data_IF_652859673994
#
_entry.id   IF_652859673994
#
_cell.length_a   1.000
_cell.length_b   1.000
_cell.length_c   1.000
_cell.angle_alpha   90.00
_cell.angle_beta   90.00
_cell.angle_gamma   90.00
#
_symmetry.space_group_name_H-M   'P 1'
#
loop_
_entity.id
_entity.type
_entity.pdbx_description
1 polymer ?
2 non-polymer ?
3 non-polymer ?
4 non-polymer ?
5 non-polymer ?
6 water ?
#
# COMPACT_ATOMS: atom_id res chain seq x y z
N UNK A 2 -36.63 -15.01 -0.08
CA UNK A 2 -35.66 -15.10 -1.21
C UNK A 2 -34.86 -13.79 -1.25
N UNK A 3 -33.56 -13.86 -1.56
CA UNK A 3 -32.72 -12.65 -1.51
C UNK A 3 -32.58 -12.07 -2.92
N UNK A 4 -32.53 -10.74 -3.09
CA UNK A 4 -32.26 -10.19 -4.41
C UNK A 4 -30.91 -10.67 -4.98
N UNK A 5 -30.88 -10.76 -6.31
CA UNK A 5 -29.66 -11.06 -7.10
C UNK A 5 -28.57 -10.01 -6.82
N UNK A 6 -28.95 -8.75 -6.67
CA UNK A 6 -27.95 -7.68 -6.49
C UNK A 6 -28.53 -6.62 -5.55
N UNK A 7 -27.65 -6.02 -4.77
CA UNK A 7 -27.99 -4.95 -3.80
C UNK A 7 -26.97 -3.82 -3.94
N UNK A 8 -27.45 -2.57 -3.85
CA UNK A 8 -26.58 -1.38 -3.76
C UNK A 8 -27.26 -0.32 -2.88
N UNK A 9 -26.79 -0.17 -1.64
CA UNK A 9 -27.38 0.74 -0.61
C UNK A 9 -27.14 2.19 -1.02
N UNK A 10 -26.27 2.47 -2.01
CA UNK A 10 -26.15 3.87 -2.53
C UNK A 10 -27.44 4.23 -3.24
N UNK A 11 -28.20 3.26 -3.74
CA UNK A 11 -29.46 3.52 -4.47
C UNK A 11 -30.53 3.98 -3.48
N UNK A 12 -30.37 3.72 -2.18
CA UNK A 12 -31.40 4.10 -1.19
C UNK A 12 -30.94 5.33 -0.41
N UNK A 13 -29.86 5.99 -0.85
CA UNK A 13 -29.32 7.19 -0.19
C UNK A 13 -28.80 6.89 1.21
N UNK A 14 -28.26 5.69 1.44
CA UNK A 14 -27.83 5.21 2.79
C UNK A 14 -26.32 5.32 2.93
N UNK A 15 -25.64 5.86 1.93
CA UNK A 15 -24.16 5.83 1.94
C UNK A 15 -23.60 7.25 1.75
N UNK A 16 -22.72 7.69 2.63
CA UNK A 16 -22.14 9.03 2.56
C UNK A 16 -21.04 9.02 1.49
N UNK A 17 -20.54 10.19 1.18
CA UNK A 17 -19.35 10.42 0.33
C UNK A 17 -18.22 9.51 0.82
N UNK A 18 -17.41 9.04 -0.10
CA UNK A 18 -16.15 8.34 0.20
C UNK A 18 -15.19 9.33 0.87
N UNK A 19 -14.66 8.96 2.03
CA UNK A 19 -13.72 9.85 2.80
C UNK A 19 -12.29 9.42 2.51
N UNK A 20 -11.33 10.25 2.90
CA UNK A 20 -9.90 9.96 2.72
C UNK A 20 -9.26 9.93 4.12
N UNK A 21 -8.80 8.78 4.55
CA UNK A 21 -8.18 8.65 5.91
C UNK A 21 -6.80 9.32 5.95
N UNK A 22 -6.19 9.56 4.80
CA UNK A 22 -4.79 10.02 4.76
C UNK A 22 -3.84 9.05 5.46
N UNK A 23 -2.81 9.56 6.12
CA UNK A 23 -1.72 8.78 6.70
C UNK A 23 -2.08 8.29 8.12
N UNK A 24 -3.34 8.27 8.47
CA UNK A 24 -3.87 7.82 9.78
C UNK A 24 -4.63 6.51 9.57
N UNK A 25 -4.23 5.42 10.26
CA UNK A 25 -4.86 4.10 10.09
C UNK A 25 -6.20 4.04 10.79
N UNK A 26 -7.13 4.87 10.36
CA UNK A 26 -8.48 4.96 10.94
C UNK A 26 -9.51 4.25 10.07
N UNK A 27 -9.11 3.31 9.18
CA UNK A 27 -10.08 2.53 8.34
C UNK A 27 -11.16 1.91 9.23
N UNK A 28 -10.80 1.35 10.37
CA UNK A 28 -11.78 0.77 11.35
C UNK A 28 -12.82 1.81 11.71
N UNK A 29 -12.41 3.05 11.92
CA UNK A 29 -13.32 4.14 12.34
C UNK A 29 -14.25 4.53 11.18
N UNK A 30 -13.75 4.73 9.96
CA UNK A 30 -14.57 5.04 8.77
C UNK A 30 -15.58 3.87 8.53
N UNK A 31 -15.16 2.64 8.74
CA UNK A 31 -16.04 1.46 8.49
C UNK A 31 -17.18 1.47 9.50
N UNK A 32 -16.87 1.64 10.77
CA UNK A 32 -17.85 1.73 11.88
C UNK A 32 -18.83 2.86 11.62
N UNK A 33 -18.36 4.10 11.36
CA UNK A 33 -19.33 5.18 11.12
C UNK A 33 -20.11 4.92 9.83
N UNK A 34 -19.51 4.38 8.76
CA UNK A 34 -20.32 4.12 7.56
C UNK A 34 -21.48 3.18 7.85
N UNK A 35 -21.26 2.14 8.65
CA UNK A 35 -22.34 1.16 8.96
C UNK A 35 -23.41 1.87 9.81
N UNK A 36 -23.01 2.77 10.69
CA UNK A 36 -23.99 3.47 11.57
C UNK A 36 -24.75 4.56 10.78
N UNK A 37 -24.09 5.23 9.86
CA UNK A 37 -24.68 6.26 8.97
C UNK A 37 -25.91 5.68 8.26
N UNK A 38 -25.81 4.45 7.75
CA UNK A 38 -26.88 3.76 6.98
C UNK A 38 -28.07 3.53 7.91
N UNK A 39 -27.82 3.01 9.12
CA UNK A 39 -28.90 2.78 10.11
C UNK A 39 -29.50 4.13 10.47
N UNK A 40 -28.69 5.17 10.61
CA UNK A 40 -29.26 6.52 10.94
C UNK A 40 -30.20 7.00 9.82
N UNK A 41 -29.84 6.86 8.53
CA UNK A 41 -30.73 7.25 7.40
C UNK A 41 -32.06 6.43 7.47
N UNK A 42 -31.93 5.12 7.68
CA UNK A 42 -33.06 4.17 7.74
C UNK A 42 -33.97 4.51 8.93
N UNK A 43 -33.40 4.98 10.04
CA UNK A 43 -34.17 5.46 11.22
C UNK A 43 -34.84 6.82 10.99
N UNK A 44 -34.13 7.86 10.55
CA UNK A 44 -34.56 9.29 10.65
C UNK A 44 -34.95 9.85 9.29
N UNK A 45 -34.53 9.17 8.22
CA UNK A 45 -34.66 9.67 6.85
C UNK A 45 -33.53 10.63 6.45
N UNK A 46 -32.65 11.03 7.38
CA UNK A 46 -31.55 11.97 7.08
C UNK A 46 -30.20 11.24 7.01
N UNK A 47 -29.48 11.43 5.91
CA UNK A 47 -28.08 10.94 5.71
C UNK A 47 -27.15 12.00 6.31
N UNK A 48 -26.38 11.61 7.32
CA UNK A 48 -25.43 12.48 8.06
C UNK A 48 -24.11 11.72 8.19
N UNK A 49 -23.00 12.29 7.74
CA UNK A 49 -21.65 11.76 8.00
C UNK A 49 -21.38 11.85 9.52
N UNK A 50 -20.93 10.76 10.11
CA UNK A 50 -20.65 10.67 11.55
C UNK A 50 -19.13 10.70 11.76
N UNK A 51 -18.70 11.05 12.96
CA UNK A 51 -17.31 11.49 13.24
C UNK A 51 -16.43 10.26 13.49
N UNK A 52 -15.72 9.87 12.43
CA UNK A 52 -14.59 8.95 12.55
C UNK A 52 -13.62 9.54 13.59
N UNK A 53 -13.41 10.88 13.65
CA UNK A 53 -12.42 11.44 14.59
C UNK A 53 -12.84 11.15 16.06
N UNK A 54 -14.13 11.29 16.33
CA UNK A 54 -14.75 10.98 17.63
C UNK A 54 -14.33 9.56 18.01
N UNK A 55 -14.27 8.62 17.06
CA UNK A 55 -13.87 7.23 17.42
C UNK A 55 -12.35 7.17 17.71
N UNK A 56 -11.53 7.71 16.81
CA UNK A 56 -10.05 7.74 16.93
C UNK A 56 -9.67 8.28 18.30
N UNK A 57 -10.28 9.41 18.69
CA UNK A 57 -9.92 10.15 19.92
C UNK A 57 -10.48 9.49 21.19
N UNK A 58 -11.69 8.93 21.15
CA UNK A 58 -12.44 8.54 22.39
C UNK A 58 -12.61 7.02 22.50
N UNK A 59 -12.56 6.25 21.42
CA UNK A 59 -12.69 4.78 21.49
C UNK A 59 -11.27 4.23 21.54
N UNK A 60 -10.64 4.28 22.73
CA UNK A 60 -9.19 4.11 22.84
C UNK A 60 -8.93 2.83 23.67
N UNK A 61 -8.19 2.93 24.76
CA UNK A 61 -7.61 1.80 25.53
C UNK A 61 -8.70 0.81 25.96
N UNK A 62 -9.82 1.30 26.48
CA UNK A 62 -10.94 0.47 27.02
C UNK A 62 -11.55 -0.41 25.91
N UNK A 63 -11.38 -0.02 24.68
CA UNK A 63 -11.97 -0.68 23.49
C UNK A 63 -10.87 -1.38 22.68
N UNK A 64 -9.62 -1.39 23.15
CA UNK A 64 -8.55 -2.15 22.48
C UNK A 64 -8.11 -1.47 21.20
N UNK A 65 -8.45 -0.18 21.04
CA UNK A 65 -8.26 0.61 19.81
C UNK A 65 -7.02 1.49 20.02
N UNK A 66 -6.31 1.84 18.95
CA UNK A 66 -5.05 2.59 19.02
C UNK A 66 -5.11 3.75 18.04
N UNK A 67 -6.26 4.40 17.89
CA UNK A 67 -6.43 5.61 17.05
C UNK A 67 -5.83 5.42 15.68
N UNK A 68 -4.83 6.24 15.34
CA UNK A 68 -4.18 6.19 14.02
C UNK A 68 -3.36 4.90 13.85
N UNK A 69 -3.29 4.03 14.87
CA UNK A 69 -2.55 2.76 14.75
C UNK A 69 -3.53 1.59 14.66
N UNK A 70 -4.78 1.84 14.27
CA UNK A 70 -5.71 0.73 14.03
C UNK A 70 -6.59 0.41 15.24
N UNK A 71 -7.64 -0.35 14.97
CA UNK A 71 -8.67 -0.72 15.93
C UNK A 71 -9.72 -1.61 15.31
N UNK A 72 -10.87 -1.71 15.96
CA UNK A 72 -11.92 -2.72 15.68
C UNK A 72 -13.26 -2.03 15.49
N UNK A 73 -13.95 -2.33 14.41
CA UNK A 73 -15.29 -1.74 14.24
C UNK A 73 -16.20 -2.17 15.40
N UNK A 74 -16.08 -3.39 15.92
CA UNK A 74 -17.06 -3.84 16.93
C UNK A 74 -16.85 -3.08 18.24
N UNK A 75 -15.60 -2.84 18.65
CA UNK A 75 -15.34 -2.14 19.93
C UNK A 75 -15.72 -0.66 19.72
N UNK A 76 -15.62 -0.14 18.53
CA UNK A 76 -16.11 1.21 18.18
C UNK A 76 -17.61 1.26 18.44
N UNK A 77 -18.40 0.27 18.00
CA UNK A 77 -19.86 0.26 18.23
C UNK A 77 -20.08 0.22 19.74
N UNK A 78 -19.27 -0.56 20.45
CA UNK A 78 -19.43 -0.64 21.92
C UNK A 78 -19.14 0.72 22.55
N UNK A 79 -18.16 1.48 22.03
CA UNK A 79 -17.92 2.84 22.58
C UNK A 79 -19.19 3.67 22.40
N UNK A 80 -19.82 3.61 21.24
CA UNK A 80 -21.00 4.48 20.94
C UNK A 80 -22.13 4.06 21.89
N UNK A 81 -22.29 2.76 22.14
CA UNK A 81 -23.36 2.28 23.05
C UNK A 81 -23.07 2.83 24.44
N UNK A 82 -21.86 2.57 24.94
CA UNK A 82 -21.43 3.01 26.29
C UNK A 82 -21.52 4.54 26.42
N UNK A 83 -21.13 5.28 25.39
CA UNK A 83 -21.00 6.76 25.43
C UNK A 83 -22.39 7.39 25.32
N UNK A 84 -23.37 6.62 24.81
CA UNK A 84 -24.75 7.09 24.55
C UNK A 84 -24.71 8.13 23.42
N UNK A 85 -23.77 8.03 22.49
CA UNK A 85 -23.79 8.85 21.28
C UNK A 85 -22.46 8.96 20.56
N UNK A 86 -22.53 9.57 19.39
CA UNK A 86 -21.38 9.96 18.55
C UNK A 86 -21.76 11.27 17.88
N UNK A 87 -20.81 12.19 17.78
CA UNK A 87 -21.00 13.51 17.14
C UNK A 87 -21.05 13.37 15.63
N UNK A 88 -21.66 14.34 14.98
CA UNK A 88 -21.56 14.46 13.50
C UNK A 88 -20.10 14.72 13.09
N UNK A 89 -19.76 14.35 11.87
CA UNK A 89 -18.46 14.71 11.27
C UNK A 89 -18.34 16.25 11.21
N UNK A 90 -19.43 16.95 10.85
CA UNK A 90 -19.46 18.42 10.76
C UNK A 90 -19.09 19.02 12.12
N UNK A 91 -19.58 18.50 13.23
CA UNK A 91 -19.28 19.06 14.59
C UNK A 91 -17.88 18.61 15.09
N UNK A 92 -17.36 17.51 14.57
CA UNK A 92 -16.12 16.86 15.11
C UNK A 92 -15.33 16.32 13.91
N UNK A 93 -14.69 17.25 13.15
CA UNK A 93 -14.06 16.95 11.87
C UNK A 93 -12.83 16.03 11.96
N UNK A 94 -12.60 15.28 10.90
CA UNK A 94 -11.48 14.35 10.78
C UNK A 94 -10.20 15.13 10.55
N UNK A 95 -9.19 14.83 11.35
CA UNK A 95 -7.88 15.51 11.38
C UNK A 95 -6.77 14.54 11.00
N UNK A 96 -7.04 13.22 10.86
CA UNK A 96 -6.00 12.22 10.54
C UNK A 96 -4.89 12.31 11.57
N UNK A 97 -5.21 12.47 12.86
CA UNK A 97 -4.20 12.32 13.93
C UNK A 97 -4.90 11.97 15.24
N UNK A 98 -4.11 11.50 16.21
CA UNK A 98 -4.59 11.20 17.58
C UNK A 98 -4.76 12.54 18.27
N UNK A 99 -5.90 12.77 18.93
CA UNK A 99 -6.20 13.99 19.73
C UNK A 99 -6.84 13.54 21.04
N UNK A 100 -6.97 14.48 21.97
CA UNK A 100 -7.69 14.24 23.23
C UNK A 100 -9.18 14.07 22.87
N UNK A 101 -9.92 13.31 23.67
CA UNK A 101 -11.38 13.18 23.49
C UNK A 101 -12.04 14.56 23.52
N UNK A 102 -12.83 14.90 22.50
CA UNK A 102 -13.57 16.19 22.47
C UNK A 102 -15.08 15.94 22.31
N UNK A 103 -15.54 14.72 22.55
CA UNK A 103 -16.97 14.39 22.39
C UNK A 103 -17.78 15.45 23.15
N UNK A 104 -18.86 15.92 22.55
CA UNK A 104 -19.84 16.79 23.23
C UNK A 104 -21.23 16.30 22.87
N UNK A 105 -22.01 15.89 23.87
CA UNK A 105 -23.40 15.40 23.73
C UNK A 105 -24.24 16.45 22.98
N UNK A 106 -23.85 17.72 22.98
CA UNK A 106 -24.75 18.73 22.36
C UNK A 106 -24.70 18.60 20.83
N UNK A 107 -23.70 17.93 20.25
CA UNK A 107 -23.53 17.71 18.80
C UNK A 107 -23.76 16.24 18.44
N UNK A 108 -24.34 15.46 19.35
CA UNK A 108 -24.69 14.05 19.11
C UNK A 108 -25.56 13.97 17.86
N UNK A 109 -25.22 13.14 16.89
CA UNK A 109 -26.02 12.98 15.67
C UNK A 109 -26.57 11.55 15.61
N UNK A 110 -26.09 10.62 16.44
CA UNK A 110 -26.53 9.21 16.37
C UNK A 110 -26.19 8.57 17.68
N UNK A 111 -26.88 7.47 17.92
CA UNK A 111 -26.72 6.54 19.06
C UNK A 111 -26.66 5.15 18.46
N UNK A 112 -26.42 4.17 19.29
CA UNK A 112 -26.34 2.75 18.89
C UNK A 112 -26.92 1.97 20.07
N UNK A 113 -27.87 1.08 19.86
CA UNK A 113 -28.42 0.24 20.93
C UNK A 113 -27.70 -1.11 21.02
N UNK A 114 -27.16 -1.61 19.92
CA UNK A 114 -26.54 -2.97 19.88
C UNK A 114 -25.77 -3.13 18.57
N UNK A 115 -24.98 -4.20 18.50
CA UNK A 115 -24.28 -4.61 17.28
C UNK A 115 -24.36 -6.12 17.24
N UNK A 116 -24.27 -6.66 16.04
CA UNK A 116 -24.39 -8.10 15.74
C UNK A 116 -23.12 -8.51 15.03
N UNK A 117 -22.53 -9.63 15.43
CA UNK A 117 -21.31 -10.14 14.75
C UNK A 117 -21.70 -11.39 13.96
N UNK A 118 -21.31 -11.45 12.68
CA UNK A 118 -21.73 -12.57 11.80
C UNK A 118 -20.71 -13.69 11.93
N UNK A 119 -21.13 -14.95 11.67
CA UNK A 119 -20.25 -16.09 11.81
C UNK A 119 -19.13 -16.04 10.79
N UNK A 120 -17.96 -16.51 11.22
CA UNK A 120 -16.70 -16.52 10.46
C UNK A 120 -16.83 -17.29 9.12
N UNK A 121 -16.44 -16.65 8.03
CA UNK A 121 -16.31 -17.27 6.70
C UNK A 121 -17.66 -17.42 5.97
N UNK A 122 -18.77 -16.99 6.57
CA UNK A 122 -20.12 -17.33 6.04
C UNK A 122 -20.59 -16.24 5.06
N UNK A 123 -20.20 -16.35 3.79
CA UNK A 123 -20.62 -15.40 2.74
C UNK A 123 -22.14 -15.45 2.55
N UNK A 124 -22.78 -16.59 2.74
CA UNK A 124 -24.25 -16.70 2.62
C UNK A 124 -24.93 -15.83 3.69
N UNK A 125 -24.43 -15.89 4.91
CA UNK A 125 -24.99 -15.10 6.04
C UNK A 125 -24.69 -13.62 5.80
N UNK A 126 -23.53 -13.30 5.22
CA UNK A 126 -23.17 -11.87 4.96
C UNK A 126 -24.15 -11.33 3.91
N UNK A 127 -24.47 -12.13 2.91
CA UNK A 127 -25.40 -11.69 1.84
C UNK A 127 -26.78 -11.39 2.44
N UNK A 128 -27.25 -12.23 3.35
CA UNK A 128 -28.55 -12.06 4.03
C UNK A 128 -28.54 -10.74 4.81
N UNK A 129 -27.45 -10.44 5.51
CA UNK A 129 -27.35 -9.21 6.32
C UNK A 129 -27.31 -7.99 5.39
N UNK A 130 -26.52 -8.05 4.31
CA UNK A 130 -26.41 -6.90 3.37
C UNK A 130 -27.79 -6.67 2.74
N UNK A 131 -28.52 -7.72 2.38
CA UNK A 131 -29.87 -7.60 1.77
C UNK A 131 -30.87 -7.05 2.80
N UNK A 132 -30.88 -7.54 4.04
CA UNK A 132 -32.06 -7.37 4.95
C UNK A 132 -31.80 -6.32 6.03
N UNK A 133 -30.57 -5.94 6.31
CA UNK A 133 -30.22 -5.10 7.49
C UNK A 133 -29.61 -3.79 7.02
N UNK A 134 -28.66 -3.89 6.11
CA UNK A 134 -27.90 -2.70 5.67
C UNK A 134 -26.43 -3.02 5.45
N UNK A 135 -25.66 -1.97 5.12
CA UNK A 135 -24.22 -2.09 4.94
C UNK A 135 -23.62 -2.77 6.16
N UNK A 136 -22.63 -3.65 5.93
CA UNK A 136 -21.98 -4.42 6.99
C UNK A 136 -20.48 -4.05 7.07
N UNK A 137 -19.97 -3.75 8.28
CA UNK A 137 -18.53 -3.47 8.52
C UNK A 137 -17.80 -4.82 8.39
N UNK A 138 -16.71 -4.85 7.65
CA UNK A 138 -15.86 -6.06 7.49
C UNK A 138 -14.40 -5.64 7.50
N UNK A 139 -13.56 -6.61 7.77
CA UNK A 139 -12.11 -6.51 7.53
C UNK A 139 -11.77 -7.29 6.27
N UNK A 140 -10.78 -6.77 5.56
CA UNK A 140 -10.12 -7.50 4.44
C UNK A 140 -8.60 -7.46 4.66
N UNK A 141 -7.93 -8.39 4.00
CA UNK A 141 -6.46 -8.39 3.74
C UNK A 141 -6.18 -7.45 2.57
N UNK A 142 -5.70 -6.23 2.85
CA UNK A 142 -5.45 -5.20 1.82
C UNK A 142 -3.96 -5.06 1.50
N UNK A 143 -3.07 -5.88 2.06
CA UNK A 143 -1.60 -5.70 1.97
C UNK A 143 -1.12 -6.35 0.68
N UNK A 144 -1.64 -5.95 -0.47
CA UNK A 144 -1.31 -6.53 -1.79
C UNK A 144 -1.24 -5.38 -2.79
N UNK A 145 -0.12 -5.18 -3.51
CA UNK A 145 -0.10 -4.14 -4.52
C UNK A 145 -1.35 -4.23 -5.39
N UNK A 146 -1.80 -5.43 -5.72
CA UNK A 146 -3.00 -5.65 -6.59
C UNK A 146 -4.22 -4.92 -5.99
N UNK A 147 -4.28 -4.80 -4.67
CA UNK A 147 -5.44 -4.16 -3.99
C UNK A 147 -5.32 -2.65 -4.20
N UNK A 148 -4.17 -2.07 -3.89
CA UNK A 148 -4.11 -0.59 -3.88
C UNK A 148 -3.96 -0.07 -5.31
N UNK A 149 -3.57 -0.90 -6.27
CA UNK A 149 -3.55 -0.53 -7.70
C UNK A 149 -4.91 -0.85 -8.35
N UNK A 150 -5.88 -1.41 -7.64
CA UNK A 150 -7.15 -1.83 -8.31
C UNK A 150 -7.81 -0.64 -9.00
N UNK A 151 -8.24 -0.80 -10.26
CA UNK A 151 -8.90 0.27 -11.05
C UNK A 151 -10.37 -0.09 -11.35
N UNK A 152 -10.68 -1.33 -11.73
CA UNK A 152 -12.07 -1.67 -12.13
C UNK A 152 -12.26 -3.18 -12.24
N UNK A 153 -13.51 -3.63 -12.38
CA UNK A 153 -13.81 -5.05 -12.54
C UNK A 153 -13.96 -5.70 -11.17
N UNK A 154 -13.78 -7.01 -11.10
CA UNK A 154 -13.96 -7.77 -9.84
C UNK A 154 -12.57 -8.20 -9.40
N UNK A 155 -12.17 -7.70 -8.24
CA UNK A 155 -10.80 -7.95 -7.73
C UNK A 155 -10.70 -9.39 -7.31
N UNK A 156 -9.72 -10.09 -7.85
CA UNK A 156 -9.40 -11.44 -7.36
C UNK A 156 -7.88 -11.54 -7.20
N UNK A 157 -7.40 -11.84 -5.99
CA UNK A 157 -5.94 -12.02 -5.70
C UNK A 157 -5.68 -13.42 -5.15
N UNK A 158 -5.03 -14.29 -5.96
CA UNK A 158 -4.63 -15.63 -5.50
C UNK A 158 -3.82 -15.65 -4.21
N UNK A 159 -3.03 -14.61 -3.95
CA UNK A 159 -2.15 -14.49 -2.77
C UNK A 159 -2.91 -14.01 -1.53
N UNK A 160 -4.15 -13.57 -1.65
CA UNK A 160 -4.91 -13.05 -0.49
C UNK A 160 -4.99 -14.07 0.64
N UNK A 161 -5.05 -13.61 1.88
CA UNK A 161 -5.23 -14.50 3.07
C UNK A 161 -6.51 -14.10 3.82
N UNK A 162 -6.86 -14.88 4.84
CA UNK A 162 -8.04 -14.63 5.72
C UNK A 162 -7.55 -13.89 6.98
N UNK A 163 -6.28 -13.50 7.04
CA UNK A 163 -5.76 -12.57 8.07
C UNK A 163 -6.05 -11.14 7.62
N UNK A 164 -7.05 -10.52 8.20
CA UNK A 164 -7.55 -9.20 7.73
C UNK A 164 -6.79 -8.07 8.46
N UNK A 165 -6.67 -6.90 7.84
CA UNK A 165 -5.81 -5.81 8.37
C UNK A 165 -6.44 -4.45 8.02
N UNK A 166 -7.57 -4.37 7.33
CA UNK A 166 -8.10 -3.08 6.83
C UNK A 166 -9.62 -3.08 6.92
N UNK A 167 -10.20 -2.20 7.74
CA UNK A 167 -11.67 -2.09 7.87
C UNK A 167 -12.28 -1.41 6.67
N UNK A 168 -13.35 -1.95 6.12
CA UNK A 168 -14.08 -1.39 4.95
C UNK A 168 -15.57 -1.68 5.15
N UNK A 169 -16.42 -1.17 4.26
CA UNK A 169 -17.87 -1.30 4.45
C UNK A 169 -18.45 -2.01 3.24
N UNK A 170 -19.16 -3.11 3.46
CA UNK A 170 -19.89 -3.75 2.34
C UNK A 170 -21.22 -3.00 2.16
N UNK A 171 -21.45 -2.38 0.99
CA UNK A 171 -22.70 -1.63 0.70
C UNK A 171 -23.51 -2.31 -0.38
N UNK A 172 -23.12 -3.51 -0.76
CA UNK A 172 -23.93 -4.25 -1.71
C UNK A 172 -23.23 -5.46 -2.23
N UNK A 173 -23.87 -6.03 -3.23
CA UNK A 173 -23.32 -7.21 -3.91
C UNK A 173 -24.01 -7.38 -5.24
N UNK A 174 -23.41 -8.20 -6.09
CA UNK A 174 -23.94 -8.45 -7.44
C UNK A 174 -23.09 -9.42 -8.19
N UNK A 175 -23.17 -9.32 -9.51
CA UNK A 175 -22.58 -10.24 -10.49
C UNK A 175 -22.17 -9.35 -11.66
N UNK A 176 -20.87 -9.27 -11.95
CA UNK A 176 -20.39 -8.54 -13.17
C UNK A 176 -19.78 -9.56 -14.12
N UNK A 177 -20.41 -9.80 -15.25
CA UNK A 177 -19.89 -10.73 -16.29
C UNK A 177 -19.60 -12.12 -15.70
N UNK A 178 -20.43 -12.60 -14.77
CA UNK A 178 -20.29 -13.97 -14.22
C UNK A 178 -19.32 -14.01 -13.05
N UNK A 179 -18.78 -12.86 -12.63
CA UNK A 179 -17.98 -12.77 -11.40
C UNK A 179 -18.83 -12.18 -10.28
N UNK A 180 -19.17 -12.99 -9.30
CA UNK A 180 -19.90 -12.50 -8.11
C UNK A 180 -18.97 -11.59 -7.31
N UNK A 181 -19.53 -10.54 -6.76
CA UNK A 181 -18.75 -9.52 -6.03
C UNK A 181 -19.53 -9.02 -4.81
N UNK A 182 -18.74 -8.49 -3.87
CA UNK A 182 -19.15 -7.58 -2.78
C UNK A 182 -18.82 -6.17 -3.24
N UNK A 183 -19.75 -5.24 -3.06
CA UNK A 183 -19.46 -3.84 -3.36
C UNK A 183 -18.92 -3.23 -2.06
N UNK A 184 -17.67 -2.80 -2.09
CA UNK A 184 -16.92 -2.36 -0.88
C UNK A 184 -16.57 -0.87 -1.00
N UNK A 185 -17.06 -0.09 -0.04
CA UNK A 185 -16.65 1.30 0.22
C UNK A 185 -15.33 1.30 1.00
N UNK A 186 -14.30 1.93 0.47
CA UNK A 186 -13.00 2.11 1.15
C UNK A 186 -12.96 3.55 1.71
N UNK A 187 -11.86 3.95 2.36
CA UNK A 187 -11.65 5.28 2.97
C UNK A 187 -10.30 5.83 2.52
N UNK A 188 -10.00 5.60 1.25
CA UNK A 188 -8.78 6.04 0.52
C UNK A 188 -9.10 7.13 -0.49
N UNK A 189 -10.25 7.78 -0.36
CA UNK A 189 -10.62 8.89 -1.25
C UNK A 189 -11.09 8.39 -2.60
N UNK A 190 -11.39 9.35 -3.52
CA UNK A 190 -11.99 9.06 -4.84
C UNK A 190 -10.94 8.46 -5.81
N UNK A 191 -9.62 8.52 -5.53
CA UNK A 191 -8.62 8.03 -6.53
C UNK A 191 -8.32 6.54 -6.37
N UNK A 192 -8.92 5.90 -5.36
CA UNK A 192 -8.81 4.45 -5.22
C UNK A 192 -9.95 3.85 -6.03
N UNK A 193 -9.66 2.80 -6.81
CA UNK A 193 -10.67 1.93 -7.39
C UNK A 193 -11.63 2.73 -8.25
N UNK A 194 -12.91 2.43 -8.15
CA UNK A 194 -14.04 3.04 -8.92
C UNK A 194 -14.66 4.13 -8.06
N UNK A 195 -14.06 5.30 -8.08
CA UNK A 195 -14.49 6.49 -7.29
C UNK A 195 -14.56 6.08 -5.82
N UNK A 196 -13.61 5.29 -5.32
CA UNK A 196 -13.45 5.00 -3.89
C UNK A 196 -13.97 3.64 -3.51
N UNK A 197 -14.56 2.91 -4.45
CA UNK A 197 -15.12 1.56 -4.23
C UNK A 197 -14.28 0.49 -4.93
N UNK A 198 -14.42 -0.73 -4.43
CA UNK A 198 -13.80 -1.93 -5.04
C UNK A 198 -14.87 -3.02 -5.01
N UNK A 199 -15.01 -3.75 -6.11
CA UNK A 199 -15.80 -4.98 -6.17
C UNK A 199 -14.86 -6.14 -5.90
N UNK A 200 -15.10 -6.87 -4.81
CA UNK A 200 -14.22 -7.96 -4.30
C UNK A 200 -14.91 -9.31 -4.53
N UNK A 201 -14.15 -10.31 -4.95
CA UNK A 201 -14.67 -11.64 -5.35
C UNK A 201 -15.56 -12.17 -4.23
N UNK A 202 -16.75 -12.63 -4.60
CA UNK A 202 -17.76 -13.16 -3.65
C UNK A 202 -17.90 -14.65 -3.93
N UNK A 203 -18.14 -15.47 -2.91
CA UNK A 203 -18.35 -16.93 -3.04
C UNK A 203 -17.09 -17.59 -3.62
N UNK A 204 -15.90 -17.08 -3.26
CA UNK A 204 -14.60 -17.68 -3.64
C UNK A 204 -13.83 -18.02 -2.36
N UNK A 205 -14.48 -18.71 -1.42
CA UNK A 205 -13.81 -19.22 -0.21
C UNK A 205 -13.33 -18.09 0.70
N UNK A 206 -14.17 -17.09 0.97
CA UNK A 206 -13.88 -16.04 1.96
C UNK A 206 -12.65 -15.29 1.47
N UNK A 207 -12.69 -14.83 0.23
CA UNK A 207 -11.57 -14.17 -0.46
C UNK A 207 -11.15 -12.92 0.31
N UNK A 208 -9.84 -12.83 0.61
CA UNK A 208 -9.22 -11.69 1.34
C UNK A 208 -9.84 -11.54 2.75
N UNK A 209 -10.49 -12.59 3.26
CA UNK A 209 -11.09 -12.61 4.61
C UNK A 209 -12.33 -11.75 4.73
N UNK A 210 -12.98 -11.40 3.62
CA UNK A 210 -14.03 -10.35 3.60
C UNK A 210 -15.17 -10.72 4.57
N UNK A 211 -15.48 -12.02 4.74
CA UNK A 211 -16.53 -12.55 5.65
C UNK A 211 -15.94 -13.13 6.95
N UNK A 212 -14.70 -12.81 7.29
CA UNK A 212 -14.07 -13.32 8.54
C UNK A 212 -14.72 -12.68 9.77
N UNK A 213 -14.84 -11.36 9.79
CA UNK A 213 -15.24 -10.60 10.99
C UNK A 213 -16.24 -9.52 10.62
N UNK A 214 -17.44 -9.91 10.12
CA UNK A 214 -18.46 -8.91 9.78
C UNK A 214 -19.30 -8.54 11.00
N UNK A 215 -19.72 -7.27 11.06
CA UNK A 215 -20.60 -6.77 12.12
C UNK A 215 -21.42 -5.60 11.58
N UNK A 216 -22.59 -5.41 12.16
CA UNK A 216 -23.42 -4.20 11.91
C UNK A 216 -24.06 -3.76 13.22
N UNK A 217 -24.21 -2.43 13.36
CA UNK A 217 -24.99 -1.84 14.45
C UNK A 217 -26.49 -1.65 14.19
N UNK A 218 -27.25 -1.45 15.26
CA UNK A 218 -28.67 -1.05 15.19
C UNK A 218 -28.91 0.13 16.15
N UNK A 219 -29.94 0.88 15.85
CA UNK A 219 -30.42 2.06 16.60
C UNK A 219 -31.83 1.74 17.07
N UNK A 220 -32.19 1.94 18.32
CA UNK A 220 -33.61 1.78 18.79
C UNK A 220 -34.17 3.19 19.03
N UNK A 221 -33.43 4.09 19.68
CA UNK A 221 -33.68 5.56 19.68
C UNK A 221 -32.53 6.29 20.40
N UNK B 2 30.90 20.14 -11.98
CA UNK B 2 29.60 20.85 -11.76
C UNK B 2 28.41 19.99 -12.31
N UNK B 3 27.41 19.77 -11.46
CA UNK B 3 26.35 18.77 -11.70
C UNK B 3 25.33 19.30 -12.70
N UNK B 4 24.78 18.44 -13.57
CA UNK B 4 23.69 18.83 -14.45
C UNK B 4 22.47 19.21 -13.60
N UNK B 5 21.65 20.12 -14.11
CA UNK B 5 20.36 20.48 -13.44
C UNK B 5 19.41 19.29 -13.48
N UNK B 6 19.54 18.43 -14.48
CA UNK B 6 18.66 17.24 -14.68
C UNK B 6 19.50 16.05 -15.08
N UNK B 7 19.08 14.86 -14.68
CA UNK B 7 19.67 13.54 -15.07
C UNK B 7 18.51 12.56 -15.27
N UNK B 8 18.62 11.70 -16.29
CA UNK B 8 17.68 10.58 -16.52
C UNK B 8 18.46 9.45 -17.19
N UNK B 9 18.86 8.46 -16.39
CA UNK B 9 19.63 7.27 -16.85
C UNK B 9 18.81 6.41 -17.83
N UNK B 10 17.48 6.58 -17.91
CA UNK B 10 16.69 5.92 -18.98
C UNK B 10 17.18 6.40 -20.34
N UNK B 11 17.50 7.69 -20.47
CA UNK B 11 17.97 8.30 -21.73
C UNK B 11 19.32 7.71 -22.13
N UNK B 12 20.11 7.16 -21.21
CA UNK B 12 21.42 6.56 -21.54
C UNK B 12 21.27 5.07 -21.76
N UNK B 13 20.07 4.48 -21.77
CA UNK B 13 19.93 3.04 -22.02
C UNK B 13 20.39 2.24 -20.81
N UNK B 14 20.36 2.81 -19.59
CA UNK B 14 20.90 2.14 -18.36
C UNK B 14 19.81 1.54 -17.47
N UNK B 15 18.54 1.57 -17.88
CA UNK B 15 17.40 1.19 -17.01
C UNK B 15 16.53 0.16 -17.77
N UNK B 16 16.34 -1.02 -17.20
CA UNK B 16 15.46 -2.09 -17.73
C UNK B 16 13.96 -1.72 -17.61
N UNK B 17 13.09 -2.52 -18.21
CA UNK B 17 11.62 -2.34 -18.06
C UNK B 17 11.27 -2.41 -16.57
N UNK B 18 10.25 -1.69 -16.19
CA UNK B 18 9.63 -1.75 -14.84
C UNK B 18 9.10 -3.18 -14.58
N UNK B 19 9.42 -3.69 -13.39
CA UNK B 19 9.00 -5.01 -12.92
C UNK B 19 7.82 -4.87 -11.96
N UNK B 20 7.09 -5.97 -11.76
CA UNK B 20 5.95 -6.07 -10.82
C UNK B 20 6.29 -7.12 -9.75
N UNK B 21 6.41 -6.72 -8.49
CA UNK B 21 6.81 -7.62 -7.38
C UNK B 21 5.62 -8.45 -6.90
N UNK B 22 4.41 -8.08 -7.31
CA UNK B 22 3.18 -8.75 -6.87
C UNK B 22 3.17 -8.83 -5.36
N UNK B 23 2.68 -9.92 -4.80
CA UNK B 23 2.43 -10.03 -3.35
C UNK B 23 3.67 -10.51 -2.61
N UNK B 24 4.85 -10.33 -3.15
CA UNK B 24 6.10 -10.70 -2.49
C UNK B 24 6.86 -9.39 -2.21
N UNK B 25 7.22 -9.12 -0.93
CA UNK B 25 7.98 -7.92 -0.53
C UNK B 25 9.42 -7.97 -1.02
N UNK B 26 9.63 -7.98 -2.31
CA UNK B 26 10.98 -8.09 -2.90
C UNK B 26 11.41 -6.75 -3.49
N UNK B 27 10.86 -5.62 -3.04
CA UNK B 27 11.25 -4.27 -3.54
C UNK B 27 12.78 -4.12 -3.39
N UNK B 28 13.35 -4.59 -2.28
CA UNK B 28 14.80 -4.50 -1.96
C UNK B 28 15.61 -5.24 -3.04
N UNK B 29 15.11 -6.37 -3.52
CA UNK B 29 15.84 -7.18 -4.50
C UNK B 29 15.76 -6.47 -5.85
N UNK B 30 14.61 -5.90 -6.20
CA UNK B 30 14.44 -5.18 -7.49
C UNK B 30 15.29 -3.93 -7.45
N UNK B 31 15.32 -3.24 -6.33
CA UNK B 31 16.17 -2.02 -6.19
C UNK B 31 17.64 -2.39 -6.46
N UNK B 32 18.11 -3.42 -5.80
CA UNK B 32 19.52 -3.84 -5.91
C UNK B 32 19.85 -4.24 -7.36
N UNK B 33 19.06 -5.13 -7.99
CA UNK B 33 19.43 -5.59 -9.36
C UNK B 33 19.32 -4.39 -10.31
N UNK B 34 18.36 -3.45 -10.11
CA UNK B 34 18.28 -2.21 -10.95
C UNK B 34 19.57 -1.39 -10.89
N UNK B 35 20.13 -1.23 -9.70
CA UNK B 35 21.41 -0.50 -9.50
C UNK B 35 22.54 -1.22 -10.30
N UNK B 36 22.60 -2.54 -10.20
CA UNK B 36 23.69 -3.35 -10.81
C UNK B 36 23.52 -3.40 -12.32
N UNK B 37 22.26 -3.42 -12.80
CA UNK B 37 21.93 -3.45 -14.26
C UNK B 37 22.59 -2.26 -14.94
N UNK B 38 22.50 -1.09 -14.32
CA UNK B 38 23.08 0.14 -14.90
C UNK B 38 24.60 0.00 -15.01
N UNK B 39 25.24 -0.49 -13.94
CA UNK B 39 26.71 -0.65 -13.91
C UNK B 39 27.13 -1.65 -14.99
N UNK B 40 26.34 -2.70 -15.21
CA UNK B 40 26.63 -3.69 -16.29
C UNK B 40 26.56 -3.03 -17.68
N UNK B 41 25.56 -2.17 -17.90
CA UNK B 41 25.43 -1.50 -19.21
C UNK B 41 26.62 -0.56 -19.38
N UNK B 42 26.94 0.22 -18.34
CA UNK B 42 28.05 1.21 -18.47
C UNK B 42 29.36 0.50 -18.82
N UNK B 43 29.59 -0.68 -18.23
CA UNK B 43 30.83 -1.47 -18.38
C UNK B 43 30.84 -2.21 -19.72
N UNK B 44 29.75 -2.85 -20.14
CA UNK B 44 29.72 -3.84 -21.26
C UNK B 44 28.97 -3.32 -22.49
N UNK B 45 28.14 -2.28 -22.38
CA UNK B 45 27.22 -1.84 -23.46
C UNK B 45 25.94 -2.71 -23.58
N UNK B 46 25.70 -3.66 -22.68
CA UNK B 46 24.54 -4.60 -22.77
C UNK B 46 23.61 -4.34 -21.60
N UNK B 47 22.32 -4.15 -21.90
CA UNK B 47 21.27 -3.94 -20.87
C UNK B 47 20.59 -5.30 -20.67
N UNK B 48 20.70 -5.88 -19.48
CA UNK B 48 20.23 -7.24 -19.15
C UNK B 48 19.53 -7.14 -17.80
N UNK B 49 18.25 -7.52 -17.72
CA UNK B 49 17.54 -7.70 -16.45
C UNK B 49 18.25 -8.81 -15.64
N UNK B 50 18.67 -8.47 -14.43
CA UNK B 50 19.31 -9.41 -13.46
C UNK B 50 18.21 -10.01 -12.57
N UNK B 51 18.45 -11.19 -11.98
CA UNK B 51 17.44 -12.02 -11.27
C UNK B 51 17.18 -11.45 -9.86
N UNK B 52 16.06 -10.75 -9.67
CA UNK B 52 15.55 -10.44 -8.32
C UNK B 52 15.26 -11.72 -7.54
N UNK B 53 14.84 -12.77 -8.22
CA UNK B 53 14.49 -14.06 -7.57
C UNK B 53 15.74 -14.71 -6.98
N UNK B 54 16.88 -14.66 -7.68
CA UNK B 54 18.21 -15.15 -7.21
C UNK B 54 18.46 -14.52 -5.84
N UNK B 55 18.17 -13.22 -5.69
CA UNK B 55 18.40 -12.53 -4.39
C UNK B 55 17.40 -13.02 -3.35
N UNK B 56 16.12 -13.01 -3.69
CA UNK B 56 15.08 -13.49 -2.75
C UNK B 56 15.45 -14.86 -2.21
N UNK B 57 15.90 -15.78 -3.09
CA UNK B 57 16.06 -17.20 -2.74
C UNK B 57 17.41 -17.43 -2.03
N UNK B 58 18.41 -16.60 -2.34
CA UNK B 58 19.83 -16.90 -2.02
C UNK B 58 20.43 -15.89 -1.05
N UNK B 59 20.05 -14.61 -1.09
CA UNK B 59 20.52 -13.61 -0.13
C UNK B 59 19.56 -13.66 1.04
N UNK B 60 19.72 -14.65 1.89
CA UNK B 60 18.72 -14.95 2.95
C UNK B 60 19.28 -14.58 4.33
N UNK B 61 19.09 -15.44 5.31
CA UNK B 61 19.24 -15.17 6.74
C UNK B 61 20.65 -14.69 7.07
N UNK B 62 21.69 -15.22 6.45
CA UNK B 62 23.07 -14.80 6.78
C UNK B 62 23.34 -13.37 6.22
N UNK B 63 22.41 -12.80 5.46
CA UNK B 63 22.49 -11.43 4.93
C UNK B 63 21.45 -10.58 5.63
N UNK B 64 20.81 -11.10 6.67
CA UNK B 64 19.73 -10.35 7.37
C UNK B 64 18.45 -10.25 6.55
N UNK B 65 18.27 -11.05 5.50
CA UNK B 65 17.16 -10.80 4.54
C UNK B 65 16.11 -11.92 4.72
N UNK B 66 14.88 -11.64 4.36
CA UNK B 66 13.71 -12.49 4.68
C UNK B 66 12.88 -12.73 3.43
N UNK B 67 13.48 -12.61 2.27
CA UNK B 67 12.82 -12.99 1.00
C UNK B 67 11.61 -12.09 0.72
N UNK B 68 10.43 -12.70 0.61
CA UNK B 68 9.15 -11.99 0.38
C UNK B 68 8.75 -11.15 1.61
N UNK B 69 9.47 -11.21 2.73
CA UNK B 69 9.17 -10.37 3.91
C UNK B 69 10.25 -9.30 4.09
N UNK B 70 11.05 -9.03 3.08
CA UNK B 70 11.90 -7.81 3.12
C UNK B 70 13.39 -8.13 3.24
N UNK B 71 14.21 -7.11 3.00
CA UNK B 71 15.66 -7.25 2.91
C UNK B 71 16.36 -5.92 2.76
N UNK B 72 17.69 -5.95 2.77
CA UNK B 72 18.58 -4.79 2.61
C UNK B 72 19.17 -4.82 1.21
N UNK B 73 19.20 -3.68 0.55
CA UNK B 73 19.95 -3.56 -0.71
C UNK B 73 21.45 -3.78 -0.52
N UNK B 74 22.03 -3.23 0.54
CA UNK B 74 23.46 -3.39 0.85
C UNK B 74 23.83 -4.88 0.98
N UNK B 75 23.04 -5.67 1.70
CA UNK B 75 23.39 -7.08 1.96
C UNK B 75 23.07 -7.90 0.70
N UNK B 76 22.19 -7.43 -0.18
CA UNK B 76 22.01 -8.02 -1.51
C UNK B 76 23.32 -7.89 -2.31
N UNK B 77 23.87 -6.67 -2.37
CA UNK B 77 25.14 -6.41 -3.08
C UNK B 77 26.20 -7.30 -2.43
N UNK B 78 26.18 -7.46 -1.11
CA UNK B 78 27.21 -8.29 -0.43
C UNK B 78 27.06 -9.76 -0.86
N UNK B 79 25.82 -10.28 -0.97
CA UNK B 79 25.61 -11.65 -1.48
C UNK B 79 26.29 -11.78 -2.85
N UNK B 80 26.03 -10.81 -3.74
CA UNK B 80 26.51 -10.90 -5.15
C UNK B 80 28.04 -10.94 -5.13
N UNK B 81 28.67 -10.12 -4.31
CA UNK B 81 30.14 -10.13 -4.12
C UNK B 81 30.53 -11.54 -3.66
N UNK B 82 29.93 -12.04 -2.58
CA UNK B 82 30.40 -13.29 -1.92
C UNK B 82 30.15 -14.51 -2.80
N UNK B 83 29.08 -14.45 -3.57
CA UNK B 83 28.65 -15.55 -4.46
C UNK B 83 29.46 -15.51 -5.74
N UNK B 84 30.17 -14.41 -6.01
CA UNK B 84 30.90 -14.17 -7.29
C UNK B 84 29.91 -14.24 -8.45
N UNK B 85 28.68 -13.78 -8.25
CA UNK B 85 27.78 -13.54 -9.38
C UNK B 85 26.32 -13.50 -9.02
N UNK B 86 25.55 -13.06 -10.01
CA UNK B 86 24.08 -13.13 -10.06
C UNK B 86 23.67 -13.57 -11.47
N UNK B 87 22.61 -14.38 -11.52
CA UNK B 87 22.05 -14.95 -12.77
C UNK B 87 21.26 -13.84 -13.46
N UNK B 88 21.10 -13.94 -14.78
CA UNK B 88 20.10 -13.16 -15.54
C UNK B 88 18.70 -13.49 -15.02
N UNK B 89 17.81 -12.53 -15.21
CA UNK B 89 16.38 -12.72 -14.96
C UNK B 89 15.87 -13.78 -15.94
N UNK B 90 16.32 -13.78 -17.19
CA UNK B 90 15.89 -14.82 -18.17
C UNK B 90 16.20 -16.21 -17.61
N UNK B 91 17.38 -16.43 -17.02
CA UNK B 91 17.78 -17.78 -16.55
C UNK B 91 17.06 -18.11 -15.24
N UNK B 92 16.65 -17.11 -14.47
CA UNK B 92 16.24 -17.30 -13.06
C UNK B 92 15.08 -16.33 -12.85
N UNK B 93 13.93 -16.66 -13.44
CA UNK B 93 12.84 -15.69 -13.51
C UNK B 93 12.14 -15.48 -12.17
N UNK B 94 11.45 -14.36 -12.09
CA UNK B 94 10.76 -13.92 -10.87
C UNK B 94 9.45 -14.68 -10.69
N UNK B 95 9.25 -15.24 -9.51
CA UNK B 95 8.05 -16.07 -9.17
C UNK B 95 7.24 -15.44 -8.04
N UNK B 96 7.68 -14.34 -7.42
CA UNK B 96 6.92 -13.70 -6.32
C UNK B 96 6.67 -14.70 -5.18
N UNK B 97 7.64 -15.55 -4.87
CA UNK B 97 7.59 -16.48 -3.70
C UNK B 97 9.01 -16.88 -3.25
N UNK B 98 9.09 -17.43 -2.04
CA UNK B 98 10.33 -17.90 -1.41
C UNK B 98 10.61 -19.27 -2.01
N UNK B 99 11.76 -19.47 -2.64
CA UNK B 99 12.14 -20.81 -3.17
C UNK B 99 13.51 -21.17 -2.60
N UNK B 100 13.87 -22.45 -2.69
CA UNK B 100 15.26 -22.92 -2.43
C UNK B 100 16.16 -22.22 -3.46
N UNK B 101 17.39 -21.95 -3.06
CA UNK B 101 18.41 -21.33 -3.89
C UNK B 101 18.67 -22.21 -5.12
N UNK B 102 18.65 -21.62 -6.31
CA UNK B 102 18.85 -22.31 -7.60
C UNK B 102 19.89 -21.55 -8.42
N UNK B 103 20.77 -20.82 -7.76
CA UNK B 103 21.82 -20.11 -8.51
C UNK B 103 22.69 -21.12 -9.30
N UNK B 104 23.03 -20.80 -10.53
CA UNK B 104 23.92 -21.59 -11.43
C UNK B 104 24.87 -20.61 -12.09
N UNK B 105 26.16 -20.73 -11.81
CA UNK B 105 27.25 -19.90 -12.36
C UNK B 105 27.22 -19.91 -13.90
N UNK B 106 26.75 -21.00 -14.52
CA UNK B 106 26.61 -21.10 -15.98
C UNK B 106 25.82 -19.89 -16.51
N UNK B 107 24.86 -19.35 -15.77
CA UNK B 107 23.97 -18.28 -16.29
C UNK B 107 24.28 -16.95 -15.58
N UNK B 108 25.47 -16.87 -14.98
CA UNK B 108 25.93 -15.60 -14.35
C UNK B 108 25.87 -14.49 -15.40
N UNK B 109 25.21 -13.38 -15.08
CA UNK B 109 25.11 -12.23 -16.00
C UNK B 109 25.86 -10.99 -15.48
N UNK B 110 26.20 -10.93 -14.20
CA UNK B 110 26.91 -9.78 -13.61
C UNK B 110 27.64 -10.27 -12.36
N UNK B 111 28.62 -9.46 -11.97
CA UNK B 111 29.39 -9.63 -10.73
C UNK B 111 29.29 -8.31 -10.00
N UNK B 112 29.78 -8.28 -8.76
CA UNK B 112 29.86 -7.04 -7.98
C UNK B 112 31.16 -7.12 -7.20
N UNK B 113 31.95 -6.05 -7.22
CA UNK B 113 33.23 -6.03 -6.49
C UNK B 113 33.09 -5.28 -5.16
N UNK B 114 32.19 -4.33 -5.10
CA UNK B 114 31.96 -3.54 -3.87
C UNK B 114 30.66 -2.74 -3.98
N UNK B 115 30.25 -2.10 -2.89
CA UNK B 115 29.14 -1.12 -2.89
C UNK B 115 29.53 0.02 -1.93
N UNK B 116 28.98 1.18 -2.21
CA UNK B 116 29.27 2.45 -1.50
C UNK B 116 27.97 2.91 -0.85
N UNK B 117 28.03 3.23 0.42
CA UNK B 117 26.90 3.69 1.25
C UNK B 117 27.07 5.19 1.39
N UNK B 118 26.09 5.98 1.00
CA UNK B 118 26.16 7.45 1.07
C UNK B 118 25.74 7.90 2.47
N UNK B 119 26.16 9.10 2.90
CA UNK B 119 25.86 9.60 4.23
C UNK B 119 24.38 9.95 4.41
N UNK B 120 23.89 9.69 5.63
CA UNK B 120 22.49 9.82 6.04
C UNK B 120 21.96 11.24 5.73
N UNK B 121 20.88 11.28 4.98
CA UNK B 121 20.06 12.45 4.67
C UNK B 121 20.72 13.49 3.76
N UNK B 122 21.84 13.17 3.13
CA UNK B 122 22.59 14.13 2.27
C UNK B 122 22.05 14.07 0.83
N UNK B 123 21.09 14.90 0.51
CA UNK B 123 20.50 15.04 -0.84
C UNK B 123 21.50 15.66 -1.83
N UNK B 124 22.39 16.54 -1.39
CA UNK B 124 23.51 17.10 -2.21
C UNK B 124 24.45 15.96 -2.66
N UNK B 125 24.80 15.04 -1.75
CA UNK B 125 25.70 13.88 -2.04
C UNK B 125 24.97 12.88 -2.91
N UNK B 126 23.70 12.60 -2.62
CA UNK B 126 22.89 11.72 -3.48
C UNK B 126 22.81 12.31 -4.90
N UNK B 127 22.68 13.62 -5.04
CA UNK B 127 22.63 14.23 -6.37
C UNK B 127 23.95 13.95 -7.11
N UNK B 128 25.09 14.07 -6.44
CA UNK B 128 26.42 13.85 -7.05
C UNK B 128 26.50 12.40 -7.55
N UNK B 129 26.18 11.44 -6.71
CA UNK B 129 26.26 9.98 -7.02
C UNK B 129 25.31 9.66 -8.19
N UNK B 130 24.09 10.17 -8.17
CA UNK B 130 23.13 9.99 -9.29
C UNK B 130 23.70 10.62 -10.56
N UNK B 131 24.33 11.80 -10.53
CA UNK B 131 24.92 12.40 -11.74
C UNK B 131 26.13 11.60 -12.21
N UNK B 132 27.03 11.22 -11.31
CA UNK B 132 28.37 10.80 -11.75
C UNK B 132 28.49 9.28 -11.77
N UNK B 133 27.78 8.52 -10.93
CA UNK B 133 28.05 7.07 -10.76
C UNK B 133 26.96 6.23 -11.45
N UNK B 134 25.71 6.62 -11.32
CA UNK B 134 24.60 5.84 -11.87
C UNK B 134 23.42 5.85 -10.92
N UNK B 135 22.37 5.08 -11.27
CA UNK B 135 21.25 4.87 -10.38
C UNK B 135 21.68 4.37 -9.00
N UNK B 136 20.97 4.87 -8.00
CA UNK B 136 21.31 4.62 -6.58
C UNK B 136 20.12 3.91 -5.92
N UNK B 137 20.38 2.81 -5.21
CA UNK B 137 19.35 2.08 -4.41
C UNK B 137 19.06 2.94 -3.20
N UNK B 138 17.80 3.17 -2.91
CA UNK B 138 17.36 3.92 -1.71
C UNK B 138 16.15 3.24 -1.08
N UNK B 139 15.90 3.56 0.18
CA UNK B 139 14.63 3.28 0.88
C UNK B 139 13.77 4.51 0.94
N UNK B 140 12.45 4.35 0.80
CA UNK B 140 11.50 5.44 1.13
C UNK B 140 10.50 4.93 2.15
N UNK B 141 9.86 5.87 2.80
CA UNK B 141 8.62 5.60 3.55
C UNK B 141 7.46 5.64 2.53
N UNK B 142 6.99 4.45 2.13
CA UNK B 142 5.91 4.22 1.14
C UNK B 142 4.58 3.93 1.82
N UNK B 143 4.47 4.05 3.15
CA UNK B 143 3.29 3.57 3.93
C UNK B 143 2.27 4.70 4.06
N UNK B 144 1.82 5.21 2.94
CA UNK B 144 0.88 6.36 2.86
C UNK B 144 0.03 6.14 1.62
N UNK B 145 -1.31 6.19 1.74
CA UNK B 145 -2.19 6.11 0.58
C UNK B 145 -1.81 7.12 -0.52
N UNK B 146 -1.31 8.28 -0.17
CA UNK B 146 -0.89 9.29 -1.17
C UNK B 146 0.23 8.69 -2.04
N UNK B 147 1.11 7.88 -1.45
CA UNK B 147 2.22 7.24 -2.21
C UNK B 147 1.65 6.16 -3.14
N UNK B 148 0.85 5.23 -2.62
CA UNK B 148 0.44 4.07 -3.45
C UNK B 148 -0.72 4.41 -4.39
N UNK B 149 -1.40 5.54 -4.25
CA UNK B 149 -2.39 6.05 -5.25
C UNK B 149 -1.79 7.18 -6.13
N UNK B 150 -0.50 7.51 -5.99
CA UNK B 150 0.17 8.51 -6.84
C UNK B 150 -0.06 8.19 -8.33
N UNK B 151 -0.43 9.22 -9.07
CA UNK B 151 -0.66 9.12 -10.54
C UNK B 151 0.43 9.88 -11.30
N UNK B 152 0.70 11.13 -10.91
CA UNK B 152 1.59 12.00 -11.71
C UNK B 152 1.99 13.27 -10.96
N UNK B 153 3.04 13.91 -11.49
CA UNK B 153 3.58 15.17 -10.98
C UNK B 153 4.60 14.90 -9.89
N UNK B 154 4.86 15.91 -9.07
CA UNK B 154 5.90 15.81 -8.03
C UNK B 154 5.23 15.44 -6.72
N UNK B 155 5.53 14.26 -6.22
CA UNK B 155 4.92 13.75 -4.98
C UNK B 155 5.51 14.52 -3.80
N UNK B 156 4.61 15.11 -3.02
CA UNK B 156 4.98 15.74 -1.74
C UNK B 156 3.92 15.38 -0.72
N UNK B 157 4.35 14.86 0.42
CA UNK B 157 3.46 14.33 1.47
C UNK B 157 3.98 14.83 2.81
N UNK B 158 3.32 15.83 3.43
CA UNK B 158 3.75 16.37 4.71
C UNK B 158 3.80 15.35 5.85
N UNK B 159 3.02 14.27 5.79
CA UNK B 159 2.96 13.18 6.82
C UNK B 159 4.09 12.16 6.61
N UNK B 160 4.86 12.27 5.57
CA UNK B 160 5.98 11.34 5.28
C UNK B 160 7.04 11.49 6.38
N UNK B 161 7.71 10.39 6.70
CA UNK B 161 8.73 10.32 7.76
C UNK B 161 10.02 9.90 7.08
N UNK B 162 11.10 9.84 7.84
CA UNK B 162 12.39 9.33 7.31
C UNK B 162 12.55 7.85 7.66
N UNK B 163 11.51 7.21 8.16
CA UNK B 163 11.57 5.78 8.58
C UNK B 163 11.22 4.96 7.35
N UNK B 164 12.20 4.48 6.61
CA UNK B 164 12.02 3.87 5.26
C UNK B 164 11.56 2.41 5.39
N UNK B 165 10.81 1.92 4.44
CA UNK B 165 10.18 0.58 4.53
C UNK B 165 10.04 -0.02 3.14
N UNK B 166 10.57 0.62 2.12
CA UNK B 166 10.31 0.25 0.72
C UNK B 166 11.57 0.55 -0.10
N UNK B 167 12.16 -0.48 -0.70
CA UNK B 167 13.35 -0.31 -1.53
C UNK B 167 12.98 0.11 -2.95
N UNK B 168 13.54 1.22 -3.45
CA UNK B 168 13.28 1.77 -4.82
C UNK B 168 14.61 2.19 -5.45
N UNK B 169 14.59 2.64 -6.71
CA UNK B 169 15.84 2.99 -7.43
C UNK B 169 15.75 4.45 -7.92
N UNK B 170 16.70 5.27 -7.54
CA UNK B 170 16.77 6.65 -8.06
C UNK B 170 17.52 6.59 -9.39
N UNK B 171 16.86 6.92 -10.49
CA UNK B 171 17.44 6.86 -11.84
C UNK B 171 17.57 8.26 -12.44
N UNK B 172 17.27 9.29 -11.68
CA UNK B 172 17.54 10.66 -12.14
C UNK B 172 16.95 11.68 -11.23
N UNK B 173 16.94 12.92 -11.68
CA UNK B 173 16.46 14.06 -10.86
C UNK B 173 16.22 15.17 -11.86
N UNK B 174 15.43 16.16 -11.47
CA UNK B 174 15.14 17.31 -12.33
C UNK B 174 14.28 18.29 -11.58
N UNK B 175 13.51 19.09 -12.30
CA UNK B 175 12.47 19.94 -11.68
C UNK B 175 11.31 20.03 -12.67
N UNK B 176 10.11 20.14 -12.13
CA UNK B 176 8.88 20.38 -12.89
C UNK B 176 8.36 21.75 -12.49
N UNK B 177 8.44 22.71 -13.42
CA UNK B 177 8.13 24.13 -13.19
C UNK B 177 8.70 24.56 -11.83
N UNK B 178 9.99 24.29 -11.59
CA UNK B 178 10.71 24.70 -10.36
C UNK B 178 10.39 23.87 -9.11
N UNK B 179 9.55 22.84 -9.16
CA UNK B 179 9.51 21.82 -8.07
C UNK B 179 10.56 20.76 -8.38
N UNK B 180 11.63 20.73 -7.58
CA UNK B 180 12.72 19.75 -7.77
C UNK B 180 12.22 18.37 -7.37
N UNK B 181 12.70 17.35 -8.06
CA UNK B 181 12.29 15.98 -7.79
C UNK B 181 13.46 15.01 -8.00
N UNK B 182 13.30 13.85 -7.39
CA UNK B 182 14.03 12.59 -7.66
C UNK B 182 13.15 11.75 -8.59
N UNK B 183 13.75 11.18 -9.62
CA UNK B 183 13.11 10.24 -10.56
C UNK B 183 13.37 8.83 -10.02
N UNK B 184 12.28 8.18 -9.60
CA UNK B 184 12.32 6.92 -8.83
C UNK B 184 11.59 5.85 -9.63
N UNK B 185 12.31 4.75 -9.88
CA UNK B 185 11.79 3.52 -10.49
C UNK B 185 11.25 2.62 -9.37
N UNK B 186 9.98 2.28 -9.44
CA UNK B 186 9.33 1.40 -8.45
C UNK B 186 9.27 -0.01 -9.07
N UNK B 187 8.81 -1.01 -8.31
CA UNK B 187 8.60 -2.40 -8.80
C UNK B 187 7.13 -2.79 -8.57
N UNK B 188 6.22 -1.87 -8.83
CA UNK B 188 4.75 -2.10 -8.72
C UNK B 188 4.09 -2.14 -10.11
N UNK B 189 4.88 -2.42 -11.15
CA UNK B 189 4.42 -2.61 -12.53
C UNK B 189 4.19 -1.29 -13.23
N UNK B 190 3.84 -1.37 -14.51
CA UNK B 190 3.80 -0.16 -15.37
C UNK B 190 2.52 0.64 -15.11
N UNK B 191 1.55 0.11 -14.35
CA UNK B 191 0.29 0.87 -14.08
C UNK B 191 0.49 1.85 -12.92
N UNK B 192 1.39 1.60 -11.97
CA UNK B 192 1.67 2.54 -10.86
C UNK B 192 2.29 3.85 -11.39
N UNK B 193 1.80 4.99 -10.91
CA UNK B 193 2.45 6.28 -11.15
C UNK B 193 2.60 6.60 -12.63
N UNK B 194 3.75 7.09 -13.04
CA UNK B 194 4.07 7.52 -14.44
C UNK B 194 4.78 6.35 -15.13
N UNK B 195 4.02 5.39 -15.67
CA UNK B 195 4.54 4.16 -16.29
C UNK B 195 5.56 3.50 -15.37
N UNK B 196 5.24 3.45 -14.08
CA UNK B 196 6.00 2.69 -13.05
C UNK B 196 6.96 3.54 -12.25
N UNK B 197 7.04 4.84 -12.57
CA UNK B 197 7.96 5.80 -11.94
C UNK B 197 7.14 6.75 -11.08
N UNK B 198 7.84 7.32 -10.10
CA UNK B 198 7.26 8.40 -9.28
C UNK B 198 8.34 9.48 -9.19
N UNK B 199 7.96 10.74 -9.39
CA UNK B 199 8.83 11.90 -9.09
C UNK B 199 8.54 12.33 -7.65
N UNK B 200 9.56 12.28 -6.79
CA UNK B 200 9.43 12.53 -5.33
C UNK B 200 10.15 13.81 -4.99
N UNK B 201 9.57 14.64 -4.14
CA UNK B 201 10.13 15.96 -3.77
C UNK B 201 11.62 15.82 -3.38
N UNK B 202 12.47 16.62 -4.03
CA UNK B 202 13.92 16.76 -3.77
C UNK B 202 14.22 18.08 -3.03
N UNK B 203 15.20 18.06 -2.14
CA UNK B 203 15.66 19.23 -1.35
C UNK B 203 14.51 19.75 -0.47
N UNK B 204 13.59 18.88 0.00
CA UNK B 204 12.56 19.25 1.00
C UNK B 204 12.79 18.46 2.29
N UNK B 205 14.03 18.48 2.80
CA UNK B 205 14.37 17.96 4.15
C UNK B 205 14.35 16.43 4.17
N UNK B 206 14.91 15.79 3.15
CA UNK B 206 15.05 14.31 3.08
C UNK B 206 13.63 13.70 3.10
N UNK B 207 12.81 14.12 2.14
CA UNK B 207 11.35 13.83 2.10
C UNK B 207 11.15 12.33 1.93
N UNK B 208 10.36 11.71 2.81
CA UNK B 208 10.08 10.26 2.83
C UNK B 208 11.36 9.44 3.02
N UNK B 209 12.45 10.07 3.46
CA UNK B 209 13.70 9.36 3.78
C UNK B 209 14.43 8.90 2.55
N UNK B 210 14.21 9.52 1.40
CA UNK B 210 14.88 9.10 0.12
C UNK B 210 16.42 9.09 0.26
N UNK B 211 17.02 10.05 0.94
CA UNK B 211 18.50 10.08 1.14
C UNK B 211 18.92 9.46 2.48
N UNK B 212 18.08 8.70 3.16
CA UNK B 212 18.42 8.12 4.48
C UNK B 212 19.48 7.01 4.33
N UNK B 213 19.27 6.03 3.47
CA UNK B 213 20.21 4.90 3.33
C UNK B 213 20.46 4.58 1.87
N UNK B 214 21.15 5.47 1.15
CA UNK B 214 21.46 5.21 -0.24
C UNK B 214 22.68 4.31 -0.36
N UNK B 215 22.72 3.52 -1.44
CA UNK B 215 23.90 2.69 -1.81
C UNK B 215 23.93 2.43 -3.31
N UNK B 216 25.13 2.19 -3.84
CA UNK B 216 25.30 1.83 -5.29
C UNK B 216 26.49 0.87 -5.46
N UNK B 217 26.36 -0.12 -6.35
CA UNK B 217 27.37 -1.14 -6.50
C UNK B 217 28.37 -0.74 -7.60
N UNK B 218 29.50 -1.41 -7.62
CA UNK B 218 30.45 -1.30 -8.76
C UNK B 218 30.86 -2.67 -9.22
N UNK B 219 31.31 -2.76 -10.46
CA UNK B 219 31.69 -4.04 -11.11
C UNK B 219 33.16 -3.98 -11.41
N UNK B 220 33.92 -5.02 -11.11
CA UNK B 220 35.35 -5.06 -11.50
C UNK B 220 35.52 -6.04 -12.67
N UNK B 221 35.39 -7.34 -12.44
CA UNK B 221 35.76 -8.38 -13.44
C UNK B 221 34.53 -9.18 -13.80
N UNK B 222 34.49 -9.68 -15.03
CA UNK B 222 33.38 -10.52 -15.56
C UNK B 222 33.73 -11.99 -15.80
N UNK B 223 35.01 -12.34 -15.95
CA UNK B 223 35.40 -13.63 -16.57
C UNK B 223 35.88 -14.62 -15.49
X LIG C 1 -23.18 14.28 5.06
X LIG C 1 -23.08 14.79 6.22
X LIG C 1 -22.33 13.52 4.55
X LIG C 1 -24.40 14.63 4.17
X LIG D 1 -28.52 -11.26 9.73
X LIG D 1 -27.90 -11.02 10.83
X LIG D 1 -29.49 -10.54 9.30
X LIG D 1 -28.07 -12.48 8.86
X LIG E 1 -10.12 -5.96 11.82
X LIG E 1 -11.36 -6.03 12.43
X LIG E 1 -10.66 -10.25 14.74
X LIG E 1 -9.43 -8.07 12.85
X LIG E 1 -10.18 -10.30 16.13
X LIG E 1 -9.88 -10.89 18.19
X LIG E 1 -9.85 -4.76 10.95
X LIG E 1 -11.62 -7.11 13.24
X LIG E 1 -10.68 -8.11 13.43
X LIG E 1 -10.35 -4.86 9.73
X LIG E 1 -10.34 -3.57 11.44
X LIG E 1 -8.55 -4.67 10.69
X LIG E 1 -12.74 -7.38 13.93
X LIG E 1 -12.47 -8.58 14.56
X LIG E 1 -13.35 -9.28 15.40
X LIG E 1 -9.17 -6.96 12.05
X LIG E 1 -11.23 -9.02 14.27
X LIG E 1 -10.66 -11.18 17.10
X LIG E 1 -9.01 -9.89 17.73
X LIG E 1 -9.25 -9.61 16.55
X LIG F 1 14.34 -1.08 2.89
X LIG F 1 13.76 0.01 2.72
X LIG F 1 14.47 -1.95 2.00
X LIG F 1 14.93 -1.37 4.26
X LIG F 1 14.96 -2.84 4.66
X LIG F 1 14.42 -3.13 6.05
X LIG F 1 13.48 -2.44 6.49
X LIG F 1 14.95 -4.06 6.70
X LIG G 1 28.77 16.62 -2.13
X LIG G 1 28.49 15.82 -3.03
X LIG G 1 28.10 17.68 -1.87
X LIG G 1 29.96 16.27 -1.23
X LIG G 1 30.93 15.23 -1.79
X LIG G 1 32.09 15.63 -2.13
X LIG G 1 30.56 14.01 -1.85
X LIG H 1 20.30 0.08 7.31
X LIG H 1 19.48 0.48 6.46
X LIG H 1 19.99 -0.66 8.28
X LIG H 1 21.76 0.53 7.20
X LIG H 1 22.26 0.85 8.59
X LIG H 1 23.29 1.50 8.72
X LIG H 1 21.58 0.45 9.54
X LIG I 1 19.90 -0.66 3.12
X LIG I 1 18.79 -0.06 3.35
X LIG I 1 20.24 -1.14 2.05
X LIG I 1 20.94 -0.82 4.21
X LIG J 1 14.18 -6.98 6.72
X LIG J 1 14.55 -5.82 7.02
X LIG J 1 12.97 -7.35 6.62
X LIG J 1 15.25 -8.02 6.43
X LIG K 1 4.35 -5.18 -15.43
X LIG K 1 5.58 -5.04 -15.06
X LIG K 1 3.45 -4.25 -15.31
X LIG K 1 3.95 -6.55 -16.08
X LIG L 1 16.00 -7.17 -20.79
X LIG L 1 16.25 -5.95 -20.58
X LIG L 1 16.69 -8.13 -20.32
X LIG L 1 14.76 -7.51 -21.66
#
# INVERSE_FOLDING_TARGET
RILPDSVDWREKGCVTEVKYQGSCGACWAFSAVGALEAQLKLKTGKLVSLSAQNLVDCSTEKYGNKGCNGGFMTTAFQYIIDNKGIDSDASYPYKAMDQKCQYDSKYRAATCSKYTELPYGREDVLKEAVANKGPVSVGVDARHPSFFLYRSGVYYEPSCTQNVNHGVLVVGYGDLNGKEYWLVKNSWGHNFGEEGYIRMARNKGNHCGIASFPSYPEIHHHHHH
RILPDSVDWREKGCVTEVKYQGSCGACWAFSAVGALEAQLKLKTGKLVSLSAQNLVDCSTEKYGNKGCNGGFMTTAFQYIIDNKGIDSDASYPYKAMDQKCQYDSKYRAATCSKYTELPYGREDVLKEAVANKGPVSVGVDARHPSFFLYRSGVYYEPSCTQNVNHGVLVVGYGDLNGKEYWLVKNSWGHNFGEEGYIRMARNKGNHCGIASFPSYPEIHHHHHH
ACT C O OXT CH3
ACT C O OXT CH3
Q1H C4 C5 C6 C7 C8 C12 C3 C1 C2 F2 F F1 N1 C N2 C9 N C10 C11 O
SIN C1 O1 O2 C2 C3 C4 O3 O4
MLA C1 O1A O1B C2 C3 O3A O3B
MLA C1 O1A O1B C2 C3 O3A O3B
ACT C O OXT CH3
ACT C O OXT CH3
ACT C O OXT CH3
ACT C O OXT CH3
#
